data_IF_539239044785
#
_entry.id   IF_539239044785
#
_cell.length_a   1.000
_cell.length_b   1.000
_cell.length_c   1.000
_cell.angle_alpha   90.00
_cell.angle_beta   90.00
_cell.angle_gamma   90.00
#
_symmetry.space_group_name_H-M   'P 1'
#
loop_
_entity.id
_entity.type
_entity.pdbx_description
1 polymer ?
#
# COMPACT_ATOMS: atom_id res chain seq x y z
N UNK A 1 2.07 12.15 -3.67
CA UNK A 1 2.02 11.07 -5.29
C UNK A 1 0.40 10.68 -5.04
N UNK A 2 -0.65 11.55 -5.40
CA UNK A 2 -2.00 11.43 -5.50
C UNK A 2 -2.30 10.99 -6.59
N UNK A 3 -2.37 9.15 -6.91
CA UNK A 3 -2.57 8.54 -7.97
C UNK A 3 -4.11 8.69 -8.10
N UNK A 4 -4.28 8.88 -9.46
CA UNK A 4 -5.53 9.50 -9.84
C UNK A 4 -6.78 8.58 -10.05
N UNK A 5 -6.87 8.09 -9.33
CA UNK A 5 -9.07 7.92 -8.78
C UNK A 5 -9.00 9.01 -7.92
N UNK A 6 -9.71 9.81 -7.86
CA UNK A 6 -10.52 10.66 -6.81
C UNK A 6 -11.09 10.28 -5.28
N UNK A 7 -10.10 9.79 -5.24
CA UNK A 7 -10.29 8.56 -3.60
C UNK A 7 -9.41 9.36 -2.70
N UNK A 8 -9.55 10.71 -2.19
CA UNK A 8 -8.76 10.87 -0.80
C UNK A 8 -9.78 10.34 0.63
N UNK A 9 -9.30 10.34 1.48
CA UNK A 9 -9.78 9.80 2.41
C UNK A 9 -11.11 10.66 3.12
N UNK A 10 -11.56 11.99 2.28
CA UNK A 10 -12.15 13.21 2.79
C UNK A 10 -13.30 13.03 1.78
N UNK A 11 -13.07 11.99 0.29
CA UNK A 11 -14.23 11.87 -0.64
C UNK A 11 -15.20 10.70 0.00
N UNK A 12 -15.35 9.98 1.03
CA UNK A 12 -15.74 8.68 1.03
C UNK A 12 -15.31 7.62 0.15
N UNK A 13 -14.13 7.80 -0.13
CA UNK A 13 -13.59 6.93 -1.42
C UNK A 13 -12.12 6.05 -0.73
N UNK A 14 -12.46 6.77 0.01
CA UNK A 14 -10.20 6.05 0.29
C UNK A 14 -10.95 5.82 2.29
N UNK A 15 -10.54 4.65 2.57
CA UNK A 15 -10.36 4.20 3.78
C UNK A 15 -8.97 4.08 4.24
N UNK A 16 -8.50 4.29 5.44
CA UNK A 16 -7.21 4.13 5.81
C UNK A 16 -7.14 3.65 7.45
N UNK A 17 -6.56 2.53 7.35
CA UNK A 17 -6.90 1.58 8.96
C UNK A 17 -5.15 1.79 9.04
N UNK A 18 -4.91 1.81 10.22
CA UNK A 18 -3.33 1.56 10.70
C UNK A 18 -3.00 0.13 11.60
N UNK A 19 -2.38 -0.68 11.15
CA UNK A 19 -2.48 -2.28 11.29
C UNK A 19 -1.16 -2.42 11.31
N UNK A 20 -0.78 -2.72 12.99
CA UNK A 20 0.72 -3.23 12.94
C UNK A 20 1.05 -4.01 11.90
N UNK A 21 2.30 -4.03 11.91
CA UNK A 21 3.61 -5.23 11.06
C UNK A 21 3.04 -6.98 11.67
N UNK A 22 3.18 -6.98 12.38
CA UNK A 22 2.58 -8.49 13.18
C UNK A 22 1.14 -8.82 12.40
N UNK A 23 0.02 -7.90 12.67
CA UNK A 23 -1.08 -8.52 12.56
C UNK A 23 -0.96 -8.86 10.90
N UNK A 24 0.18 -8.28 9.97
CA UNK A 24 0.09 -8.11 8.24
C UNK A 24 0.98 -9.30 8.09
N UNK A 25 1.61 -10.18 9.03
CA UNK A 25 2.27 -10.84 8.39
C UNK A 25 1.86 -12.36 7.73
N UNK A 26 0.41 -12.85 8.42
CA UNK A 26 -0.03 -13.38 7.70
C UNK A 26 -0.39 -13.57 6.24
N UNK A 27 -0.35 -12.09 6.00
CA UNK A 27 -0.94 -12.06 4.48
C UNK A 27 0.01 -11.97 3.81
N UNK A 28 2.07 -12.24 4.04
CA UNK A 28 2.90 -11.49 3.68
C UNK A 28 3.07 -12.68 2.14
N UNK A 29 3.55 -12.05 1.03
CA UNK A 29 4.01 -12.37 -0.07
C UNK A 29 5.26 -12.17 -0.70
N UNK A 30 6.04 -13.59 -0.71
CA UNK A 30 7.90 -12.83 -1.10
C UNK A 30 8.01 -11.71 -0.39
N UNK A 31 8.10 -11.84 0.66
CA UNK A 31 8.42 -10.44 1.74
C UNK A 31 8.12 -9.25 1.64
N UNK A 32 7.12 -9.22 1.28
CA UNK A 32 6.06 -8.23 0.75
C UNK A 32 4.60 -7.78 1.67
N UNK A 33 4.55 -7.35 2.47
CA UNK A 33 3.31 -6.89 2.96
C UNK A 33 2.30 -6.08 2.16
N UNK A 34 1.10 -6.50 2.41
CA UNK A 34 -0.11 -6.09 1.64
C UNK A 34 -0.28 -4.68 2.53
N UNK A 35 -0.79 -3.51 1.58
CA UNK A 35 -0.43 -2.36 1.68
C UNK A 35 -1.91 -0.94 1.17
N UNK A 36 -1.86 -1.95 -0.01
CA UNK A 36 -3.56 -1.11 -0.35
C UNK A 36 -4.30 -2.17 -1.08
N UNK A 37 -5.64 -1.62 -0.75
CA UNK A 37 -6.86 -2.96 -1.64
C UNK A 37 -7.59 -1.56 -2.34
N UNK A 38 -7.27 -1.99 -3.97
CA UNK A 38 -8.07 -1.13 -4.90
C UNK A 38 -8.87 -2.06 -5.91
N UNK A 39 -10.11 -1.03 -5.66
CA UNK A 39 -11.30 -1.54 -5.94
C UNK A 39 -12.14 -1.06 -7.08
N UNK A 40 -12.82 -1.07 -7.30
CA UNK A 40 -13.62 -0.65 -8.27
C UNK A 40 -15.19 -1.37 -8.00
N UNK A 41 -16.15 -0.69 -7.71
CA UNK A 41 -17.08 -1.01 -7.71
C UNK A 41 -18.41 -0.39 -8.07
N UNK A 42 -19.08 -1.77 -9.17
CA UNK A 42 -21.21 -0.90 -9.73
C UNK A 42 -21.86 -1.32 -8.51
N UNK A 43 -22.22 -0.06 -8.31
CA UNK A 43 -23.35 -0.59 -7.25
C UNK A 43 -24.90 -0.78 -8.16
N UNK A 44 -24.80 -0.35 -9.53
CA UNK A 44 -26.13 -0.41 -10.33
C UNK A 44 -25.94 -2.17 -10.64
N UNK A 45 -25.01 -2.97 -11.59
CA UNK A 45 -24.79 -4.06 -11.52
C UNK A 45 -24.72 -4.82 -10.48
N UNK A 46 -24.03 -4.51 -8.84
CA UNK A 46 -24.31 -5.22 -7.79
C UNK A 46 -22.57 -5.87 -8.29
N UNK A 47 -21.99 -5.29 -8.49
CA UNK A 47 -20.36 -6.10 -8.55
C UNK A 47 -19.78 -4.88 -8.11
N UNK A 48 -18.34 -5.50 -7.97
CA UNK A 48 -16.82 -5.20 -7.90
C UNK A 48 -15.76 -5.83 -8.33
N UNK A 49 -14.30 -5.42 -8.66
CA UNK A 49 -13.26 -6.31 -8.80
C UNK A 49 -12.29 -5.65 -8.11
N UNK A 50 -11.30 -5.65 -7.65
CA UNK A 50 -9.98 -5.52 -7.34
C UNK A 50 -8.73 -6.17 -6.94
N UNK A 51 -7.81 -5.46 -6.66
CA UNK A 51 -6.73 -5.99 -5.95
C UNK A 51 -5.95 -5.60 -4.78
N UNK A 52 -4.99 -6.62 -4.13
CA UNK A 52 -4.76 -6.12 -2.77
C UNK A 52 -3.43 -6.31 -3.31
N UNK A 53 -2.56 -4.78 -3.07
CA UNK A 53 -1.03 -4.13 -3.66
C UNK A 53 -0.51 -4.25 -2.84
N UNK A 54 0.69 -5.13 -2.61
CA UNK A 54 1.97 -4.30 -1.95
C UNK A 54 2.81 -3.66 -2.71
N UNK A 55 3.94 -2.86 -1.55
CA UNK A 55 5.10 -2.38 -1.80
C UNK A 55 6.19 -3.31 -1.30
N UNK A 56 7.56 -3.29 -2.59
CA UNK A 56 8.58 -3.98 -2.23
C UNK A 56 9.43 -2.71 -1.43
N UNK A 57 10.00 -2.69 -0.33
CA UNK A 57 9.88 -1.44 0.46
C UNK A 57 11.55 -2.11 0.66
N UNK A 58 11.76 -3.40 0.30
CA UNK A 58 13.33 -4.26 0.30
C UNK A 58 14.11 -3.59 -1.02
N UNK A 59 13.79 -4.06 -2.31
CA UNK A 59 13.72 -3.60 -3.66
C UNK A 59 14.29 -1.97 -3.68
N UNK A 60 12.90 -1.06 -3.04
CA UNK A 60 13.03 0.57 -3.28
C UNK A 60 14.54 0.70 -2.30
N UNK A 61 15.00 0.25 -1.31
CA UNK A 61 16.18 0.92 -0.35
C UNK A 61 17.32 0.10 -1.27
N UNK A 62 17.38 -1.02 -1.73
CA UNK A 62 18.35 -1.38 -2.47
C UNK A 62 18.61 -0.82 -3.68
N UNK A 63 17.42 0.05 -4.48
CA UNK A 63 17.78 0.74 -5.20
C UNK A 63 17.74 2.30 -5.24
N UNK A 64 17.45 2.77 -4.23
CA UNK A 64 17.83 4.37 -3.57
C UNK A 64 19.29 4.29 -2.58
N UNK A 65 19.50 3.41 -2.51
CA UNK A 65 20.63 3.60 -1.60
C UNK A 65 20.52 3.94 0.30
N UNK A 66 19.00 3.61 0.62
CA UNK A 66 18.77 4.10 1.89
C UNK A 66 18.46 3.07 2.53
N UNK A 67 18.80 3.41 3.75
CA UNK A 67 18.68 1.58 4.80
C UNK A 67 17.71 1.85 5.58
N UNK A 68 16.95 1.12 5.90
CA UNK A 68 15.52 0.79 6.22
C UNK A 68 15.71 1.55 8.03
N UNK A 69 16.87 1.41 8.67
CA UNK A 69 17.20 2.16 10.32
C UNK A 69 17.23 3.74 9.83
N UNK A 70 17.44 4.41 8.57
CA UNK A 70 17.29 5.53 8.42
C UNK A 70 15.73 5.88 8.08
N UNK A 71 15.33 5.20 7.81
CA UNK A 71 13.88 5.49 7.46
C UNK A 71 13.10 5.59 8.52
N UNK A 72 13.87 5.43 10.03
CA UNK A 72 13.21 5.13 11.21
C UNK A 72 14.31 4.91 12.34
N UNK A 73 15.20 6.16 12.80
CA UNK A 73 16.06 6.34 13.22
C UNK A 73 15.62 6.39 14.74
N UNK A 74 16.27 6.30 15.56
CA UNK A 74 16.42 6.27 16.64
C UNK A 74 16.02 7.77 16.80
N UNK A 75 14.90 8.31 17.66
CA UNK A 75 14.23 9.71 18.66
C UNK A 75 13.70 9.84 16.95
N UNK A 76 13.04 9.17 16.20
CA UNK A 76 12.15 9.51 15.23
C UNK A 76 12.33 10.87 14.33
N UNK A 77 10.94 11.82 14.27
CA UNK A 77 11.48 12.85 13.66
C UNK A 77 12.36 14.30 14.32
N UNK A 78 12.91 13.76 15.66
CA UNK A 78 13.59 14.95 16.48
C UNK A 78 15.05 14.27 15.62
N UNK A 79 14.91 12.96 15.17
CA UNK A 79 16.69 12.89 14.65
C UNK A 79 16.68 13.39 13.19
N UNK A 80 17.40 14.30 12.26
CA UNK A 80 17.37 14.48 11.11
C UNK A 80 17.71 13.76 9.88
N UNK A 81 18.10 12.87 10.94
CA UNK A 81 18.02 11.50 9.32
C UNK A 81 17.00 11.40 9.19
N UNK A 82 15.42 11.04 10.11
CA UNK A 82 14.48 10.59 9.60
C UNK A 82 13.71 11.57 8.23
N UNK A 83 14.26 12.93 8.12
CA UNK A 83 13.62 13.79 7.01
C UNK A 83 14.93 13.79 6.22
N UNK A 84 15.82 13.74 6.03
CA UNK A 84 17.22 13.13 5.37
C UNK A 84 16.83 12.12 4.74
N UNK A 85 16.65 11.18 5.16
CA UNK A 85 16.28 9.67 4.10
C UNK A 85 14.71 9.64 3.86
N UNK A 86 13.91 10.33 3.93
CA UNK A 86 12.67 10.80 3.24
C UNK A 86 13.04 11.46 1.66
N UNK A 87 13.72 12.33 2.24
CA UNK A 87 14.28 13.64 1.15
C UNK A 87 14.95 12.60 -0.14
N UNK A 88 16.21 11.99 0.62
CA UNK A 88 16.69 10.99 -0.76
C UNK A 88 15.91 10.31 -1.28
N UNK A 89 15.33 9.03 -0.08
CA UNK A 89 14.17 8.21 -1.24
C UNK A 89 13.44 9.09 -2.20
N UNK A 90 12.58 9.98 -1.50
CA UNK A 90 12.11 10.89 -2.69
C UNK A 90 12.79 11.32 -3.95
N UNK A 91 14.05 11.75 -4.08
CA UNK A 91 14.70 12.52 -4.72
C UNK A 91 15.12 11.32 -6.04
N UNK A 92 15.54 9.94 -5.55
CA UNK A 92 16.31 8.94 -6.29
C UNK A 92 14.68 8.09 -7.10
N UNK A 93 13.45 7.99 -6.21
CA UNK A 93 12.64 7.35 -6.81
C UNK A 93 11.79 8.10 -7.88
N UNK A 94 11.94 9.88 -7.92
CA UNK A 94 11.66 10.59 -8.80
C UNK A 94 12.11 10.71 -10.03
N UNK A 95 13.65 10.30 -10.06
CA UNK A 95 14.30 9.61 -11.61
C UNK A 95 14.06 8.83 -11.90
N UNK A 96 13.26 7.99 -11.53
CA UNK A 96 12.95 6.69 -12.10
C UNK A 96 12.12 6.48 -13.52
N UNK A 97 12.33 5.49 -14.14
CA UNK A 97 10.76 5.51 -15.34
C UNK A 97 9.74 4.99 -14.56
N UNK A 98 8.56 5.51 -15.08
CA UNK A 98 7.18 4.49 -14.63
C UNK A 98 7.32 3.19 -14.73
N UNK A 99 8.01 2.67 -15.33
CA UNK A 99 8.21 0.85 -15.54
C UNK A 99 9.15 0.17 -14.45
N UNK A 100 10.21 1.26 -13.94
CA UNK A 100 10.97 0.64 -12.64
C UNK A 100 9.80 1.30 -11.33
N UNK A 101 9.09 2.38 -11.60
CA UNK A 101 8.25 3.11 -10.19
C UNK A 101 7.28 1.50 -10.01
N UNK A 102 6.51 1.07 -11.52
CA UNK A 102 5.80 -0.07 -11.24
C UNK A 102 6.00 -1.57 -10.72
N UNK A 103 7.55 -1.60 -11.36
CA UNK A 103 8.31 -2.66 -10.70
C UNK A 103 8.76 -2.72 -8.98
N UNK A 104 8.21 -1.69 -8.08
CA UNK A 104 8.50 -1.65 -6.70
C UNK A 104 6.51 -2.47 -6.49
N UNK A 105 5.66 -2.52 -7.11
CA UNK A 105 4.09 -2.70 -6.72
C UNK A 105 4.03 -4.21 -6.76
N UNK A 106 3.86 -4.92 -6.21
CA UNK A 106 3.23 -6.42 -6.20
C UNK A 106 1.77 -6.41 -5.89
N UNK A 107 1.58 -7.22 -7.26
CA UNK A 107 0.07 -7.49 -7.10
C UNK A 107 -0.09 -8.59 -6.62
N UNK A 108 -0.62 -8.52 -4.72
CA UNK A 108 -0.74 -9.89 -3.85
C UNK A 108 -1.84 -11.20 -4.22
N UNK A 109 -3.24 -10.33 -4.68
CA UNK A 109 -4.13 -10.59 -4.93
C UNK A 109 -5.08 -10.12 -5.62
N UNK A 110 -5.97 -10.71 -7.09
CA UNK A 110 -7.29 -10.50 -7.46
C UNK A 110 -8.37 -10.90 -6.70
N UNK A 111 -9.18 -9.52 -7.20
CA UNK A 111 -10.61 -10.71 -6.50
C UNK A 111 -11.93 -10.08 -7.73
N UNK A 112 -13.03 -10.28 -7.13
CA UNK A 112 -14.14 -9.95 -7.81
C UNK A 112 -15.45 -10.10 -6.89
N UNK A 113 -16.02 -10.05 -7.04
CA UNK A 113 -17.51 -10.16 -6.26
C UNK A 113 -18.28 -8.71 -5.95
N UNK A 114 -19.44 -9.34 -4.92
CA UNK A 114 -21.24 -8.12 -5.15
C UNK A 114 -20.31 -7.09 -4.56
N UNK A 115 -21.49 -5.82 -4.74
CA UNK A 115 -20.96 -4.17 -4.42
C UNK A 115 -20.52 -4.14 -2.75
N UNK A 116 -21.22 -5.25 -2.42
CA UNK A 116 -21.77 -5.10 -0.80
C UNK A 116 -20.17 -5.11 0.00
N UNK A 117 -19.07 -6.13 -1.19
CA UNK A 117 -17.95 -6.47 -0.90
C UNK A 117 -16.98 -4.91 -0.43
N UNK A 118 -16.88 -3.76 -0.63
CA UNK A 118 -16.39 -2.75 -0.49
C UNK A 118 -16.97 -2.10 0.80
N UNK A 119 -18.17 -2.12 1.38
CA UNK A 119 -18.43 -2.38 2.97
C UNK A 119 -17.61 -3.34 4.06
N UNK A 120 -17.53 -4.62 3.82
CA UNK A 120 -16.89 -5.32 4.35
C UNK A 120 -15.01 -5.37 4.67
N UNK A 121 -15.02 -4.60 3.06
CA UNK A 121 -13.44 -4.31 3.22
C UNK A 121 -13.00 -3.02 4.23
N UNK A 122 -14.12 -2.13 4.42
CA UNK A 122 -13.70 -1.30 5.03
C UNK A 122 -14.45 -0.83 6.56
N UNK A 123 -14.57 -2.37 6.47
CA UNK A 123 -15.80 -2.31 8.20
C UNK A 123 -14.57 -2.97 9.11
N UNK A 124 -13.47 -3.75 9.07
CA UNK A 124 -12.56 -4.41 9.78
C UNK A 124 -10.91 -4.64 9.08
N UNK A 125 -10.30 -6.14 9.10
CA UNK A 125 -9.23 -6.44 8.75
C UNK A 125 -9.21 -6.49 7.01
N UNK A 126 -8.86 -5.80 6.29
CA UNK A 126 -9.55 -5.68 4.95
C UNK A 126 -8.97 -6.84 4.59
N UNK A 127 -7.38 -7.42 4.92
CA UNK A 127 -7.03 -8.46 3.92
C UNK A 127 -7.80 -10.04 4.59
N UNK A 128 -7.89 -9.26 5.84
CA UNK A 128 -8.77 -10.93 6.02
C UNK A 128 -10.08 -11.30 5.14
N UNK A 129 -11.13 -10.13 5.27
CA UNK A 129 -11.77 -10.73 4.19
C UNK A 129 -11.64 -10.70 2.93
N UNK A 130 -10.40 -10.79 2.55
CA UNK A 130 -10.04 -10.94 1.19
C UNK A 130 -9.58 -12.02 0.79
N UNK A 131 -8.73 -12.44 2.06
CA UNK A 131 -7.87 -13.93 2.12
C UNK A 131 -8.64 -14.99 2.23
N UNK A 132 -9.57 -14.66 3.17
CA UNK A 132 -10.70 -15.99 3.19
C UNK A 132 -11.57 -16.30 2.69
N UNK A 133 -11.52 -15.84 1.26
CA UNK A 133 -12.04 -16.17 -0.57
C UNK A 133 -11.54 -16.65 -0.98
#
# INVERSE_FOLDING_TARGET
>A
MNIRFNTTPGKTSGYAMDIAPAGLAKYEQSKVLPMVVAMRVNRKADTCEGAVIGFDWNKAYRDTGVKAEEMAPPGGSSNPMFWIARVKMSRELARLSKTSLLGYLAEMKRFSGKAQLAEQVAAGDPYGVLWNR
#
